data_IF_898467531968
#
_entry.id   IF_898467531968
#
_cell.length_a   1.000
_cell.length_b   1.000
_cell.length_c   1.000
_cell.angle_alpha   90.00
_cell.angle_beta   90.00
_cell.angle_gamma   90.00
#
_symmetry.space_group_name_H-M   'P 1'
#
loop_
_entity.id
_entity.type
_entity.pdbx_description
1 polymer ?
#
# COMPACT_ATOMS: atom_id res chain seq x y z
N UNK A 1 -30.88 -16.83 14.69
CA UNK A 1 -30.09 -15.76 14.53
C UNK A 1 -30.62 -14.63 13.86
N UNK A 2 -30.66 -13.54 13.59
CA UNK A 2 -31.62 -12.38 13.50
C UNK A 2 -31.18 -11.67 12.37
N UNK A 3 -32.31 -11.48 11.04
CA UNK A 3 -31.38 -10.70 10.32
C UNK A 3 -31.03 -9.47 9.94
N UNK A 4 -30.90 -8.97 11.29
CA UNK A 4 -30.20 -7.18 11.52
C UNK A 4 -28.93 -7.99 11.55
N UNK A 5 -28.59 -8.95 12.51
CA UNK A 5 -27.41 -9.26 12.39
C UNK A 5 -26.28 -9.75 11.76
N UNK A 6 -27.23 -10.31 10.81
CA UNK A 6 -26.01 -10.83 9.29
C UNK A 6 -26.16 -9.46 8.61
N UNK A 7 -27.10 -8.78 8.35
CA UNK A 7 -26.79 -7.35 7.77
C UNK A 7 -25.80 -6.40 8.05
N UNK A 8 -25.58 -6.03 10.17
CA UNK A 8 -24.75 -5.75 10.42
C UNK A 8 -23.36 -6.19 10.53
N UNK A 9 -23.10 -7.36 10.51
CA UNK A 9 -21.95 -8.28 9.96
C UNK A 9 -21.27 -7.97 8.46
N UNK A 10 -22.05 -8.08 7.60
CA UNK A 10 -21.96 -7.83 5.92
C UNK A 10 -21.55 -6.56 6.19
N UNK A 11 -21.71 -5.25 6.77
CA UNK A 11 -21.60 -3.94 6.55
C UNK A 11 -19.91 -3.60 7.17
N UNK A 12 -19.92 -4.16 8.53
CA UNK A 12 -18.43 -4.24 9.12
C UNK A 12 -17.73 -5.12 8.12
N UNK A 13 -17.70 -6.50 7.62
CA UNK A 13 -16.67 -6.63 6.58
C UNK A 13 -16.40 -5.91 5.41
N UNK A 14 -17.42 -5.47 5.01
CA UNK A 14 -17.38 -4.19 4.07
C UNK A 14 -16.49 -3.23 3.64
N UNK A 15 -16.55 -2.42 5.09
CA UNK A 15 -15.90 -1.34 5.88
C UNK A 15 -14.76 -1.86 5.88
N UNK A 16 -14.19 -2.67 6.66
CA UNK A 16 -12.93 -3.23 7.05
C UNK A 16 -12.04 -3.59 5.55
N UNK A 17 -12.66 -4.21 4.34
CA UNK A 17 -12.73 -4.27 3.32
C UNK A 17 -12.15 -2.91 2.58
N UNK A 18 -13.17 -1.78 2.87
CA UNK A 18 -12.56 -0.67 1.98
C UNK A 18 -11.76 0.18 2.75
N UNK A 19 -11.30 -0.24 4.19
CA UNK A 19 -10.26 0.58 5.00
C UNK A 19 -9.11 0.23 4.50
N UNK A 20 -8.74 -1.38 4.40
CA UNK A 20 -7.46 -2.19 3.80
C UNK A 20 -7.22 -1.63 2.43
N UNK A 21 -8.15 -1.84 1.15
CA UNK A 21 -8.00 -1.14 0.13
C UNK A 21 -7.58 0.56 -0.14
N UNK A 22 -8.17 1.15 0.91
CA UNK A 22 -7.73 2.26 0.96
C UNK A 22 -6.07 2.77 1.56
N UNK A 23 -6.32 2.25 2.76
CA UNK A 23 -4.22 1.63 3.20
C UNK A 23 -3.89 1.03 2.24
N UNK A 24 -3.67 0.65 1.00
CA UNK A 24 -3.15 0.47 0.02
C UNK A 24 -2.73 1.14 -1.02
N UNK A 25 -3.57 1.91 -1.10
CA UNK A 25 -4.11 3.29 -2.35
C UNK A 25 -2.28 4.15 -1.52
N UNK A 26 -2.30 4.25 -0.48
CA UNK A 26 -1.44 5.10 0.35
C UNK A 26 0.01 4.75 0.30
N UNK A 27 0.07 3.47 0.36
CA UNK A 27 1.40 2.55 0.32
C UNK A 27 1.88 2.84 -1.16
N UNK A 28 0.94 3.07 -2.18
CA UNK A 28 1.36 2.94 -3.11
C UNK A 28 1.69 4.72 -3.89
N UNK A 29 0.46 5.51 -3.47
CA UNK A 29 0.67 6.61 -3.74
C UNK A 29 1.74 7.51 -3.11
N UNK A 30 2.09 7.05 -2.07
CA UNK A 30 2.99 8.61 -1.10
C UNK A 30 4.32 8.04 -1.78
N UNK A 31 5.13 6.54 -1.93
CA UNK A 31 6.19 6.89 -2.23
C UNK A 31 6.45 6.77 -4.16
N UNK A 32 5.29 7.09 -4.56
CA UNK A 32 5.10 7.66 -5.99
C UNK A 32 5.63 8.96 -6.29
N UNK A 33 4.20 9.84 -5.12
CA UNK A 33 4.47 11.18 -4.67
C UNK A 33 5.98 11.35 -4.55
N UNK A 34 6.41 11.23 -3.57
CA UNK A 34 7.63 11.51 -3.30
C UNK A 34 8.64 11.40 -4.26
N UNK A 35 8.72 10.25 -4.87
CA UNK A 35 9.51 9.79 -6.18
C UNK A 35 9.54 11.30 -7.10
N UNK A 36 8.27 11.27 -7.48
CA UNK A 36 8.03 12.80 -8.50
C UNK A 36 8.36 13.89 -7.78
N UNK A 37 8.33 14.09 -6.69
CA UNK A 37 8.62 15.24 -6.15
C UNK A 37 10.38 15.40 -5.99
N UNK A 38 11.07 14.60 -5.31
CA UNK A 38 12.16 14.60 -5.34
C UNK A 38 12.73 14.47 -6.66
N UNK A 39 12.79 14.22 -7.66
CA UNK A 39 13.02 13.18 -9.06
C UNK A 39 13.02 14.46 -9.94
N UNK A 40 11.80 15.39 -9.31
CA UNK A 40 11.83 16.62 -10.54
C UNK A 40 13.04 17.68 -9.93
N UNK A 41 13.07 17.75 -8.32
CA UNK A 41 13.94 18.67 -8.27
C UNK A 41 15.29 18.17 -8.56
N UNK A 42 16.16 16.99 -8.42
CA UNK A 42 16.93 16.78 -8.54
C UNK A 42 17.59 16.35 -10.06
N UNK A 43 16.30 16.67 -11.18
CA UNK A 43 16.47 16.56 -12.46
C UNK A 43 16.95 18.09 -12.86
N UNK A 44 15.98 19.17 -12.54
CA UNK A 44 16.60 20.20 -12.58
C UNK A 44 17.80 20.34 -12.09
N UNK A 45 18.78 20.45 -10.82
CA UNK A 45 19.45 20.37 -10.40
C UNK A 45 21.18 19.84 -11.36
N UNK A 46 20.64 18.93 -11.52
CA UNK A 46 21.59 17.92 -12.77
C UNK A 46 21.55 18.45 -14.17
N UNK A 47 20.71 18.93 -14.39
CA UNK A 47 20.30 19.31 -16.14
C UNK A 47 20.15 17.66 -16.73
N UNK A 48 19.90 16.81 -16.24
CA UNK A 48 19.73 15.25 -16.61
C UNK A 48 18.68 14.97 -17.27
N UNK A 49 17.57 15.87 -17.55
CA UNK A 49 16.37 15.31 -18.17
C UNK A 49 15.66 15.23 -16.77
N UNK A 50 15.13 14.25 -17.00
CA UNK A 50 14.06 12.96 -16.55
C UNK A 50 14.80 11.65 -15.61
N UNK A 51 16.09 11.18 -16.00
CA UNK A 51 16.85 9.88 -16.05
C UNK A 51 16.38 9.54 -14.31
N UNK A 52 16.93 10.76 -13.17
CA UNK A 52 16.37 10.31 -11.87
C UNK A 52 15.11 10.62 -11.47
N UNK A 53 14.08 11.25 -11.98
CA UNK A 53 12.78 10.76 -11.73
C UNK A 53 12.44 9.56 -12.15
N UNK A 54 12.70 9.13 -13.42
CA UNK A 54 12.74 7.71 -13.84
C UNK A 54 13.15 6.50 -12.93
N UNK A 55 14.12 6.66 -12.34
CA UNK A 55 15.12 5.71 -11.77
C UNK A 55 14.32 5.86 -10.11
N UNK A 56 14.05 6.94 -9.50
CA UNK A 56 13.01 7.12 -8.51
C UNK A 56 11.56 6.35 -8.59
N UNK A 57 11.06 6.71 -9.34
CA UNK A 57 9.34 6.06 -9.74
C UNK A 57 9.77 4.15 -10.30
N UNK A 58 10.64 4.24 -10.36
CA UNK A 58 10.91 2.33 -10.46
C UNK A 58 11.70 1.86 -8.86
N UNK A 59 12.29 2.95 -7.90
CA UNK A 59 12.79 2.31 -6.74
C UNK A 59 11.21 2.41 -5.71
N UNK A 60 10.87 3.67 -6.22
CA UNK A 60 9.72 3.79 -5.38
C UNK A 60 8.44 2.55 -5.58
N UNK A 61 8.23 2.42 -6.73
CA UNK A 61 7.43 1.19 -7.00
C UNK A 61 8.01 -0.49 -6.68
N UNK A 62 9.78 -0.18 -6.41
CA UNK A 62 10.03 -1.77 -5.92
C UNK A 62 9.66 -1.73 -3.80
N UNK A 63 9.67 -0.54 -3.52
CA UNK A 63 10.02 -0.53 -2.00
C UNK A 63 8.38 -1.04 -2.12
N UNK A 64 7.27 -0.11 -2.50
CA UNK A 64 6.05 -0.68 -2.27
C UNK A 64 5.59 -1.58 -2.83
N UNK A 65 6.41 -2.63 -3.33
CA UNK A 65 6.02 -3.70 -3.31
C UNK A 65 6.38 -4.92 -2.71
N UNK A 66 7.90 -4.60 -1.98
CA UNK A 66 8.24 -4.80 -0.13
C UNK A 66 7.38 -4.53 1.05
N UNK A 67 6.79 -3.34 0.59
CA UNK A 67 5.51 -3.42 1.97
C UNK A 67 4.33 -4.40 1.65
N UNK A 68 4.21 -4.12 0.78
CA UNK A 68 2.79 -4.96 0.52
C UNK A 68 3.05 -6.02 0.56
N UNK A 69 3.84 -6.96 0.23
CA UNK A 69 4.49 -8.46 0.65
C UNK A 69 4.88 -8.66 1.74
N UNK A 70 5.30 -7.74 2.70
CA UNK A 70 5.43 -7.72 4.32
C UNK A 70 4.59 -7.47 4.84
N UNK A 71 4.02 -7.03 4.51
CA UNK A 71 1.78 -6.52 5.27
C UNK A 71 1.52 -8.01 4.82
N UNK A 72 1.41 -8.89 3.67
CA UNK A 72 0.73 -9.86 3.19
C UNK A 72 1.05 -10.64 4.51
N UNK A 73 2.74 -11.24 4.52
CA UNK A 73 3.31 -12.35 5.23
C UNK A 73 2.82 -12.15 6.57
N UNK A 74 2.90 -10.62 7.33
CA UNK A 74 2.66 -10.69 8.64
C UNK A 74 1.11 -10.96 8.95
N UNK A 75 -0.12 -10.76 7.92
CA UNK A 75 -1.38 -11.03 7.80
C UNK A 75 -1.54 -12.52 7.71
N UNK A 76 -0.92 -13.07 7.00
CA UNK A 76 -0.42 -14.78 7.16
C UNK A 76 -0.02 -15.35 8.15
N UNK A 77 0.92 -14.60 8.94
CA UNK A 77 1.70 -15.00 10.25
C UNK A 77 1.02 -14.78 11.44
N UNK A 78 -0.21 -14.15 11.31
CA UNK A 78 -1.07 -13.67 12.25
C UNK A 78 -2.64 -14.49 12.22
N UNK A 79 -2.93 -15.22 10.71
CA UNK A 79 -3.81 -16.24 10.53
C UNK A 79 -3.35 -17.44 11.40
N UNK A 80 -1.98 -18.02 10.75
CA UNK A 80 -1.67 -19.33 11.33
C UNK A 80 -1.48 -19.04 12.53
N UNK A 81 -1.42 -18.25 13.46
CA UNK A 81 -1.42 -18.22 15.30
C UNK A 81 -2.93 -18.21 15.22
N UNK A 82 -3.74 -18.12 15.22
CA UNK A 82 -5.14 -18.21 15.51
C UNK A 82 -5.59 -19.53 15.42
N UNK A 83 -5.34 -20.33 14.23
CA UNK A 83 -5.35 -21.30 13.84
C UNK A 83 -5.01 -22.81 14.36
N UNK A 84 -3.94 -22.62 14.93
CA UNK A 84 -3.34 -23.43 15.85
C UNK A 84 -2.89 -23.02 17.44
N UNK A 85 -4.39 -22.63 17.86
CA UNK A 85 -5.03 -22.22 19.23
C UNK A 85 -6.09 -22.06 19.10
#
# INVERSE_FOLDING_TARGET
MDQNDLKSKKDEIVSKIFWKSFQTIFVLGIPAFLAVYFGLKLDGYYNNGRKITIALLVLAFILSWIIIIRQYYKLNDEIKKVEKK
#
